data_IF_083501365064
#
_entry.id   IF_083501365064
#
_cell.length_a   1.000
_cell.length_b   1.000
_cell.length_c   1.000
_cell.angle_alpha   90.00
_cell.angle_beta   90.00
_cell.angle_gamma   90.00
#
_symmetry.space_group_name_H-M   'P 1'
#
loop_
_entity.id
_entity.type
_entity.pdbx_description
1 polymer ?
#
# COMPACT_ATOMS: atom_id res chain seq x y z
N UNK A 1 2.05 -14.76 -16.90
CA UNK A 1 1.85 -13.70 -18.51
C UNK A 1 1.95 -12.42 -18.11
N UNK A 2 3.08 -11.92 -19.21
CA UNK A 2 3.60 -10.50 -19.35
C UNK A 2 2.02 -9.72 -19.56
N UNK A 3 1.39 -8.61 -19.38
CA UNK A 3 0.32 -7.48 -19.92
C UNK A 3 0.35 -6.71 -19.64
N UNK A 4 0.39 -5.74 -20.71
CA UNK A 4 0.54 -4.37 -20.98
C UNK A 4 -0.28 -3.81 -20.31
N UNK A 5 -0.11 -2.88 -19.59
CA UNK A 5 -0.81 -2.03 -18.25
C UNK A 5 -0.58 -0.93 -18.87
N UNK A 6 0.12 0.00 -19.02
CA UNK A 6 0.18 1.52 -19.24
C UNK A 6 0.75 1.55 -20.45
N UNK A 7 0.22 2.35 -21.24
CA UNK A 7 1.06 3.35 -22.65
C UNK A 7 0.97 4.91 -22.29
N UNK A 8 2.23 5.39 -22.35
CA UNK A 8 2.12 7.06 -22.34
C UNK A 8 3.09 7.05 -23.85
N UNK A 9 2.61 8.50 -24.37
CA UNK A 9 2.47 8.75 -25.38
C UNK A 9 3.80 10.06 -25.33
N UNK A 10 4.47 10.36 -25.93
CA UNK A 10 5.02 11.88 -26.35
C UNK A 10 4.76 12.25 -27.73
N UNK A 11 3.93 13.47 -27.65
CA UNK A 11 3.58 14.57 -28.69
C UNK A 11 3.52 16.11 -28.80
N UNK A 12 3.96 16.59 -29.55
CA UNK A 12 4.15 18.22 -29.45
C UNK A 12 3.24 19.39 -29.83
N UNK A 13 1.51 18.47 -30.25
CA UNK A 13 0.65 19.40 -30.51
C UNK A 13 -0.88 18.91 -29.62
N UNK A 14 -0.95 19.78 -28.50
CA UNK A 14 -2.18 18.90 -27.43
C UNK A 14 -3.57 18.87 -28.07
N UNK A 15 -4.19 19.67 -29.38
CA UNK A 15 -5.32 20.45 -29.67
C UNK A 15 -6.04 19.05 -30.44
N UNK A 16 -5.49 17.97 -30.75
CA UNK A 16 -6.18 17.23 -32.53
C UNK A 16 -6.21 15.47 -31.69
N UNK A 17 -6.18 15.40 -30.57
CA UNK A 17 -5.79 13.46 -30.15
C UNK A 17 -6.93 13.47 -29.29
N UNK A 18 -7.31 14.56 -28.12
CA UNK A 18 -8.13 13.94 -27.37
C UNK A 18 -9.38 12.54 -27.69
N UNK A 19 -9.67 12.87 -28.89
CA UNK A 19 -10.76 11.88 -29.45
C UNK A 19 -10.58 10.50 -29.93
N UNK A 20 -9.20 10.23 -29.88
CA UNK A 20 -9.17 8.62 -29.97
C UNK A 20 -8.36 8.22 -28.97
N UNK A 21 -7.23 9.08 -28.39
CA UNK A 21 -7.10 8.76 -26.92
C UNK A 21 -8.01 7.91 -26.18
N UNK A 22 -9.43 8.74 -26.14
CA UNK A 22 -10.45 8.15 -24.77
C UNK A 22 -10.86 6.56 -25.65
N UNK A 23 -10.51 5.81 -26.45
CA UNK A 23 -11.27 4.95 -26.96
C UNK A 23 -10.29 3.95 -26.46
N UNK A 24 -9.05 4.34 -25.85
CA UNK A 24 -8.18 3.34 -26.02
C UNK A 24 -7.46 3.35 -24.29
N UNK A 25 -8.18 2.36 -23.12
CA UNK A 25 -8.38 2.08 -21.50
C UNK A 25 -6.95 2.13 -21.29
N UNK A 26 -5.40 1.63 -22.19
CA UNK A 26 -4.66 1.57 -21.36
C UNK A 26 -3.60 2.73 -21.83
N UNK A 27 -4.00 3.86 -22.77
CA UNK A 27 -4.02 5.56 -22.72
C UNK A 27 -3.70 5.26 -21.33
N UNK A 28 -2.31 6.50 -20.88
CA UNK A 28 -2.48 6.53 -19.46
C UNK A 28 -2.12 8.35 -19.18
N UNK A 29 -1.85 8.71 -20.65
CA UNK A 29 -1.39 10.14 -21.11
C UNK A 29 -0.75 10.25 -22.34
N UNK A 30 -1.20 11.31 -22.97
CA UNK A 30 -0.64 12.23 -24.11
C UNK A 30 0.27 13.36 -23.53
N UNK A 31 1.52 13.64 -23.47
CA UNK A 31 2.52 14.62 -22.90
C UNK A 31 3.75 15.13 -23.94
N UNK A 32 3.66 16.58 -23.91
CA UNK A 32 3.80 17.64 -24.46
C UNK A 32 5.92 17.85 -23.86
N UNK A 33 5.49 16.80 -23.13
CA UNK A 33 7.40 17.08 -22.54
C UNK A 33 7.69 15.85 -22.01
N UNK A 34 8.98 14.99 -22.32
CA UNK A 34 9.55 13.96 -21.72
C UNK A 34 9.49 13.85 -20.38
N UNK A 35 10.06 15.32 -19.86
CA UNK A 35 10.06 15.15 -18.25
C UNK A 35 7.95 15.16 -17.69
N UNK A 36 6.72 15.41 -17.73
CA UNK A 36 5.91 15.07 -17.54
C UNK A 36 5.53 13.37 -17.89
N UNK A 37 6.17 12.60 -18.76
CA UNK A 37 6.38 11.25 -18.94
C UNK A 37 6.70 10.56 -17.38
N UNK A 38 8.20 11.21 -17.16
CA UNK A 38 8.76 10.50 -16.10
C UNK A 38 8.52 10.70 -14.68
N UNK A 39 7.52 12.65 -14.60
CA UNK A 39 7.02 11.88 -13.09
C UNK A 39 6.03 11.46 -13.32
N UNK A 40 5.05 10.87 -14.50
CA UNK A 40 4.03 10.54 -14.28
C UNK A 40 3.94 8.61 -14.31
N UNK A 41 5.34 8.38 -15.00
CA UNK A 41 5.66 7.07 -14.88
C UNK A 41 6.14 6.55 -13.09
N UNK A 42 7.00 7.94 -13.00
CA UNK A 42 7.78 7.79 -11.21
C UNK A 42 6.13 7.64 -10.75
N UNK A 43 5.39 8.66 -10.44
CA UNK A 43 4.16 8.33 -9.29
C UNK A 43 3.24 7.03 -9.72
N UNK A 44 3.19 6.40 -11.04
CA UNK A 44 2.71 5.13 -11.39
C UNK A 44 2.77 3.77 -11.32
N UNK A 45 5.03 3.95 -10.92
CA UNK A 45 5.76 2.97 -10.15
C UNK A 45 5.09 3.12 -8.71
N UNK A 46 5.49 4.10 -8.52
CA UNK A 46 5.32 4.64 -6.96
C UNK A 46 3.87 3.71 -6.20
N UNK A 47 2.70 4.22 -7.23
CA UNK A 47 1.03 3.69 -6.67
C UNK A 47 1.39 2.25 -6.62
N UNK A 48 2.12 1.17 -7.83
CA UNK A 48 2.15 -0.08 -8.18
C UNK A 48 2.59 -0.58 -6.67
N UNK A 49 3.94 0.36 -6.50
CA UNK A 49 4.65 -0.73 -4.86
C UNK A 49 3.88 -0.26 -3.82
N UNK A 50 3.13 1.18 -3.60
CA UNK A 50 1.90 1.10 -2.68
C UNK A 50 0.57 0.01 -2.47
N UNK A 51 0.82 -0.36 -3.61
CA UNK A 51 -0.16 -1.47 -3.16
C UNK A 51 0.54 -2.43 -3.69
N UNK A 52 2.08 -2.89 -2.87
CA UNK A 52 2.52 -4.41 -2.82
C UNK A 52 3.34 -3.63 -1.37
N UNK A 53 3.03 -3.28 -0.48
CA UNK A 53 4.13 -2.47 0.64
C UNK A 53 4.37 -4.11 1.32
N UNK A 54 5.61 -4.39 0.94
CA UNK A 54 6.48 -5.53 1.68
C UNK A 54 6.18 -4.96 3.14
N UNK A 55 5.19 -5.86 4.11
CA UNK A 55 5.55 -5.47 5.35
C UNK A 55 6.90 -6.24 5.87
N UNK A 56 8.00 -5.64 5.93
CA UNK A 56 8.92 -6.53 6.50
C UNK A 56 8.90 -6.32 7.91
N UNK A 57 8.74 -7.43 9.24
CA UNK A 57 8.91 -7.57 9.97
C UNK A 57 10.22 -7.06 10.67
N UNK A 58 11.18 -7.66 9.79
CA UNK A 58 12.89 -7.60 10.19
C UNK A 58 13.14 -6.43 10.01
N UNK A 59 13.78 -5.79 10.98
CA UNK A 59 14.36 -5.09 11.25
C UNK A 59 16.32 -5.02 10.78
N UNK A 60 16.07 -5.03 9.53
CA UNK A 60 17.69 -5.55 8.63
C UNK A 60 18.39 -4.31 9.28
N UNK A 61 19.01 -4.52 10.41
CA UNK A 61 20.44 -3.78 11.15
C UNK A 61 21.16 -4.31 9.79
N UNK A 62 21.65 -3.20 9.01
CA UNK A 62 23.23 -3.61 8.45
C UNK A 62 24.34 -4.34 8.80
N UNK A 63 24.51 -5.15 9.57
CA UNK A 63 25.42 -6.20 9.87
C UNK A 63 24.86 -7.68 9.93
N UNK A 64 23.40 -7.85 10.01
CA UNK A 64 22.62 -9.12 10.02
C UNK A 64 22.18 -9.71 8.59
N UNK A 65 23.21 -9.46 7.97
CA UNK A 65 22.84 -9.81 5.99
C UNK A 65 22.87 -10.91 5.89
N UNK A 66 23.80 -12.05 6.78
CA UNK A 66 24.19 -13.44 6.71
C UNK A 66 23.49 -14.45 7.31
N UNK A 67 22.18 -13.70 8.16
CA UNK A 67 21.84 -14.92 9.00
C UNK A 67 21.08 -15.86 8.11
N UNK A 68 21.13 -17.07 8.19
CA UNK A 68 21.17 -18.22 7.41
C UNK A 68 19.47 -18.25 7.86
N UNK A 69 18.23 -18.00 6.53
CA UNK A 69 17.14 -17.96 7.04
C UNK A 69 16.31 -19.44 7.92
N UNK A 70 17.37 -20.21 8.15
CA UNK A 70 17.00 -22.04 9.15
C UNK A 70 17.35 -21.42 10.55
N UNK A 71 17.53 -19.88 10.36
CA UNK A 71 18.14 -19.25 11.97
C UNK A 71 17.22 -18.59 12.28
N UNK A 72 15.85 -18.34 11.58
CA UNK A 72 15.25 -17.14 12.08
C UNK A 72 14.05 -17.48 13.31
N UNK A 73 14.16 -17.22 14.16
CA UNK A 73 13.75 -16.92 15.48
C UNK A 73 12.04 -17.53 14.97
N UNK A 74 11.85 -18.51 15.66
CA UNK A 74 9.98 -19.23 15.61
C UNK A 74 9.11 -18.39 15.62
N UNK A 75 9.21 -16.74 16.28
CA UNK A 75 8.74 -15.27 16.02
C UNK A 75 8.68 -14.84 15.12
N UNK A 76 9.29 -15.20 13.97
CA UNK A 76 9.29 -14.89 12.43
C UNK A 76 8.36 -15.54 12.06
N UNK A 77 8.37 -17.00 12.05
CA UNK A 77 7.19 -18.00 11.25
C UNK A 77 5.90 -17.58 11.91
N UNK A 78 6.18 -17.29 13.20
CA UNK A 78 4.35 -17.26 13.87
C UNK A 78 3.84 -15.56 13.37
N UNK A 79 4.95 -14.84 13.18
CA UNK A 79 4.65 -13.58 12.91
C UNK A 79 4.19 -13.33 11.26
N UNK A 80 4.86 -14.19 10.13
CA UNK A 80 4.88 -14.32 8.83
C UNK A 80 3.13 -15.00 8.75
N UNK A 81 3.03 -16.52 9.63
CA UNK A 81 1.63 -16.91 9.36
C UNK A 81 0.31 -16.03 10.21
N UNK A 82 0.51 -15.63 11.09
CA UNK A 82 -0.51 -14.21 11.81
C UNK A 82 -1.12 -13.41 10.78
N UNK A 83 -0.07 -12.49 9.78
CA UNK A 83 0.08 -11.80 9.14
C UNK A 83 -0.72 -12.33 7.82
N UNK A 84 -0.33 -13.34 7.58
CA UNK A 84 -1.39 -14.25 6.33
C UNK A 84 -2.93 -14.28 6.83
N UNK A 85 -2.96 -14.89 7.94
CA UNK A 85 -4.20 -14.69 8.30
C UNK A 85 -4.97 -13.49 8.91
N UNK A 86 -4.66 -12.55 8.81
CA UNK A 86 -4.17 -11.26 9.62
C UNK A 86 -5.30 -10.69 8.02
N UNK A 87 -4.57 -11.04 7.11
CA UNK A 87 -4.52 -10.76 5.41
C UNK A 87 -5.93 -11.22 4.74
N UNK A 88 -5.70 -12.46 5.51
CA UNK A 88 -6.75 -13.11 4.14
C UNK A 88 -8.41 -13.33 4.57
N UNK A 89 -8.40 -12.98 6.11
CA UNK A 89 -9.52 -12.80 6.84
C UNK A 89 -10.36 -11.83 6.03
N UNK A 90 -12.03 -11.97 5.97
CA UNK A 90 -12.81 -11.40 5.67
C UNK A 90 -13.08 -10.16 6.85
N UNK A 91 -13.02 -9.08 6.46
CA UNK A 91 -12.53 -8.05 7.46
C UNK A 91 -14.21 -7.43 7.32
N UNK A 92 -15.37 -7.18 8.35
CA UNK A 92 -16.77 -6.94 7.91
C UNK A 92 -16.68 -5.75 8.23
N UNK A 93 -17.44 -4.60 8.04
CA UNK A 93 -17.68 -3.14 8.43
C UNK A 93 -17.77 -3.10 10.12
N UNK A 94 -17.63 -4.07 11.00
CA UNK A 94 -17.71 -4.29 12.39
C UNK A 94 -16.09 -4.02 12.71
N UNK A 95 -15.10 -4.79 12.37
CA UNK A 95 -14.04 -5.18 12.72
C UNK A 95 -13.10 -4.64 13.54
N UNK A 96 -12.89 -3.11 12.77
CA UNK A 96 -12.16 -1.99 13.07
C UNK A 96 -12.97 -1.22 14.38
N UNK A 97 -14.11 -1.44 14.50
CA UNK A 97 -14.85 -0.78 16.07
C UNK A 97 -14.71 -2.09 16.79
N UNK A 98 -14.31 -3.50 16.86
CA UNK A 98 -14.41 -4.07 17.69
C UNK A 98 -12.88 -4.35 18.24
N UNK A 99 -11.79 -3.96 17.18
CA UNK A 99 -10.43 -3.51 17.60
C UNK A 99 -10.36 -2.38 18.16
N UNK A 100 -11.26 -0.96 18.17
CA UNK A 100 -10.54 0.09 18.97
C UNK A 100 -11.34 -0.61 20.24
N UNK A 101 -12.87 -0.96 20.33
CA UNK A 101 -13.02 -0.94 21.52
C UNK A 101 -11.90 -1.63 22.27
N UNK A 102 -11.25 -3.29 22.02
CA UNK A 102 -10.40 -3.72 22.51
C UNK A 102 -9.48 -3.03 22.67
N UNK A 103 -8.72 -2.38 22.01
CA UNK A 103 -7.50 -1.62 22.59
C UNK A 103 -7.86 -0.29 23.43
N UNK A 104 -8.92 0.20 23.23
CA UNK A 104 -9.97 1.28 24.64
C UNK A 104 -9.86 0.84 25.88
N UNK A 105 -10.53 -0.38 25.71
CA UNK A 105 -9.86 -1.50 26.92
C UNK A 105 -8.71 -1.87 27.42
N UNK A 106 -7.86 -2.15 26.87
CA UNK A 106 -6.63 -2.60 27.32
C UNK A 106 -5.63 -1.44 27.88
N UNK A 107 -5.47 -0.11 26.87
CA UNK A 107 -5.26 0.80 27.24
C UNK A 107 -6.21 1.55 28.45
N UNK A 108 -6.60 1.43 29.26
CA UNK A 108 -7.64 2.43 30.20
C UNK A 108 -6.67 2.78 30.94
N UNK A 109 -6.99 4.34 31.12
CA UNK A 109 -6.30 4.84 31.92
C UNK A 109 -4.81 5.54 31.24
N UNK A 110 -4.23 5.27 30.04
CA UNK A 110 -3.25 5.73 29.31
C UNK A 110 -3.85 6.85 28.47
N UNK A 111 -4.10 8.20 28.99
CA UNK A 111 -4.40 8.89 28.45
C UNK A 111 -3.78 9.60 26.81
N UNK A 112 -2.54 8.65 26.74
CA UNK A 112 -2.05 9.48 25.37
C UNK A 112 -2.23 8.13 24.07
N UNK A 113 -2.57 6.74 24.55
CA UNK A 113 -2.59 5.93 23.95
C UNK A 113 -4.07 6.24 23.62
N UNK A 114 -5.23 6.42 24.42
CA UNK A 114 -6.55 6.62 23.90
C UNK A 114 -6.61 7.54 23.00
N UNK A 115 -5.98 8.54 23.24
CA UNK A 115 -6.13 9.78 22.03
C UNK A 115 -5.50 9.02 20.83
N UNK A 116 -4.59 8.73 20.65
CA UNK A 116 -3.82 7.98 19.48
C UNK A 116 -5.07 6.94 18.70
N UNK A 117 -5.65 6.05 19.60
CA UNK A 117 -6.68 4.94 19.27
C UNK A 117 -8.16 5.72 18.87
N UNK A 118 -8.54 6.79 19.66
CA UNK A 118 -9.42 7.38 18.99
C UNK A 118 -9.10 8.04 17.51
N UNK A 119 -8.26 9.18 17.44
CA UNK A 119 -7.69 9.46 16.21
C UNK A 119 -7.50 8.32 15.05
N UNK A 120 -7.07 7.37 15.03
CA UNK A 120 -7.36 5.91 14.18
C UNK A 120 -8.89 5.81 13.79
N UNK A 121 -9.39 5.26 15.08
CA UNK A 121 -11.00 5.72 14.70
C UNK A 121 -11.24 6.51 13.85
N UNK A 122 -11.21 7.90 14.13
CA UNK A 122 -11.58 9.16 13.08
C UNK A 122 -11.38 9.14 11.85
N UNK A 123 -9.83 8.86 11.75
CA UNK A 123 -9.24 8.94 10.64
C UNK A 123 -9.37 7.53 9.45
N UNK A 124 -9.62 6.59 9.89
CA UNK A 124 -9.20 5.38 8.94
C UNK A 124 -10.74 5.02 8.08
N UNK A 125 -9.96 5.02 6.99
CA UNK A 125 -11.23 4.68 5.73
C UNK A 125 -10.29 3.58 5.04
N UNK A 126 -11.61 2.85 5.07
CA UNK A 126 -11.28 1.32 4.30
C UNK A 126 -10.43 1.36 2.89
N UNK A 127 -10.87 2.61 2.46
CA UNK A 127 -10.59 2.64 0.84
C UNK A 127 -8.91 2.66 0.78
N UNK A 128 -8.07 3.17 2.26
CA UNK A 128 -6.91 3.08 2.58
C UNK A 128 -6.14 2.55 3.22
N UNK A 129 -6.93 1.02 3.38
CA UNK A 129 -6.48 -0.18 4.53
C UNK A 129 -5.21 -0.96 3.31
N UNK A 130 -4.15 -1.51 3.81
CA UNK A 130 -3.19 -2.30 2.99
C UNK A 130 -4.28 -3.80 2.64
N UNK A 131 -4.31 -3.98 1.12
CA UNK A 131 -4.73 -5.23 0.94
C UNK A 131 -3.72 -6.11 0.26
#
# INVERSE_FOLDING_TARGET
METLNAIFIYYGDEQQHQLWVQNWPKIKGVHTTIKQICEKLAMTIKKCNQNNVSVSIVSLNEGDSSKDLDQLEPTFMYSQIFKEILLDMEHGQQAVQDLVKFCQEQYQGNTTEIKLINEFRRTYEPSTAIR
#
